data_IF_464747844135
#
_entry.id   IF_464747844135
#
_cell.length_a   1.000
_cell.length_b   1.000
_cell.length_c   1.000
_cell.angle_alpha   90.00
_cell.angle_beta   90.00
_cell.angle_gamma   90.00
#
_symmetry.space_group_name_H-M   'P 1'
#
loop_
_entity.id
_entity.type
_entity.pdbx_description
1 polymer ?
#
# COMPACT_ATOMS: atom_id res chain seq x y z
N UNK A 1 -61.85 21.41 -37.01
CA UNK A 1 -61.90 22.11 -37.47
C UNK A 1 -61.26 23.02 -36.09
N UNK A 2 -60.21 23.71 -36.75
CA UNK A 2 -58.76 22.91 -36.46
C UNK A 2 -57.71 23.49 -35.51
N UNK A 3 -56.54 22.92 -35.55
CA UNK A 3 -55.40 23.38 -35.11
C UNK A 3 -54.27 24.24 -36.27
N UNK A 4 -54.11 25.38 -35.82
CA UNK A 4 -52.28 25.58 -36.29
C UNK A 4 -51.32 26.07 -34.83
N UNK A 5 -50.16 25.35 -34.65
CA UNK A 5 -48.87 25.70 -35.13
C UNK A 5 -48.01 24.80 -33.59
N UNK A 6 -47.38 24.05 -34.83
CA UNK A 6 -45.91 23.28 -34.39
C UNK A 6 -44.55 24.59 -34.90
N UNK A 7 -43.77 23.70 -34.64
CA UNK A 7 -43.35 22.60 -34.23
C UNK A 7 -41.74 22.37 -33.86
N UNK A 8 -40.94 21.60 -33.18
CA UNK A 8 -39.22 21.46 -33.17
C UNK A 8 -38.61 21.74 -32.00
N UNK A 9 -37.61 20.37 -31.49
CA UNK A 9 -36.80 19.76 -32.00
C UNK A 9 -36.53 18.58 -30.92
N UNK A 10 -35.94 17.57 -30.35
CA UNK A 10 -35.34 16.96 -29.37
C UNK A 10 -33.78 17.50 -28.83
N UNK A 11 -33.76 17.79 -27.45
CA UNK A 11 -32.32 18.07 -27.16
C UNK A 11 -32.18 16.50 -25.86
N UNK A 12 -30.71 16.42 -26.60
CA UNK A 12 -30.26 15.47 -26.05
C UNK A 12 -29.85 14.68 -24.35
N UNK A 13 -29.62 13.57 -23.97
CA UNK A 13 -29.06 13.57 -23.05
C UNK A 13 -27.39 13.61 -23.21
N UNK A 14 -27.56 14.99 -22.16
CA UNK A 14 -26.00 15.23 -21.78
C UNK A 14 -25.33 14.40 -21.07
N UNK A 15 -24.49 13.42 -22.21
CA UNK A 15 -23.70 12.91 -21.14
C UNK A 15 -22.39 13.39 -20.52
N UNK A 16 -22.74 13.73 -19.23
CA UNK A 16 -21.65 14.41 -18.32
C UNK A 16 -20.89 13.41 -18.15
N UNK A 17 -19.48 13.65 -19.02
CA UNK A 17 -17.95 13.40 -19.41
C UNK A 17 -17.79 13.11 -18.15
N UNK A 18 -17.08 12.23 -17.17
CA UNK A 18 -16.45 12.28 -15.92
C UNK A 18 -15.10 12.36 -16.24
N UNK A 19 -14.01 13.57 -16.01
CA UNK A 19 -13.12 13.85 -15.42
C UNK A 19 -12.28 13.92 -14.60
N UNK A 20 -11.58 12.91 -13.40
CA UNK A 20 -11.12 13.60 -13.05
C UNK A 20 -9.80 12.31 -13.31
N UNK A 21 -8.27 13.21 -14.19
CA UNK A 21 -7.36 11.88 -14.34
C UNK A 21 -5.93 12.64 -13.98
N UNK A 22 -5.51 13.56 -13.63
CA UNK A 22 -4.35 13.61 -13.31
C UNK A 22 -3.43 13.34 -12.15
N UNK A 23 -4.11 13.54 -11.01
CA UNK A 23 -3.31 12.59 -9.76
C UNK A 23 -3.36 11.07 -10.15
N UNK A 24 -4.92 10.65 -10.00
CA UNK A 24 -4.59 9.02 -10.17
C UNK A 24 -3.63 8.24 -10.84
N UNK A 25 -3.46 9.10 -12.05
CA UNK A 25 -2.39 8.83 -13.24
C UNK A 25 -1.05 8.82 -12.13
N UNK A 26 -0.74 9.54 -11.60
CA UNK A 26 0.50 10.34 -11.35
C UNK A 26 0.91 9.29 -9.92
N UNK A 27 -0.15 9.02 -8.91
CA UNK A 27 -0.28 8.12 -8.16
C UNK A 27 -0.09 6.57 -8.72
N UNK A 28 -1.01 6.32 -9.32
CA UNK A 28 -0.34 4.78 -10.02
C UNK A 28 1.77 4.51 -10.63
N UNK A 29 1.80 5.91 -11.39
CA UNK A 29 3.23 5.84 -11.85
C UNK A 29 3.95 5.58 -10.61
N UNK A 30 3.96 6.59 -9.74
CA UNK A 30 4.86 6.41 -8.14
C UNK A 30 4.79 4.86 -8.12
N UNK A 31 3.36 4.57 -7.64
CA UNK A 31 3.35 3.12 -7.19
C UNK A 31 4.54 1.65 -8.00
N UNK A 32 4.12 2.18 -9.32
CA UNK A 32 4.86 1.20 -10.43
C UNK A 32 6.63 1.36 -9.95
N UNK A 33 6.75 2.32 -10.48
CA UNK A 33 8.25 2.66 -9.86
C UNK A 33 8.71 2.01 -8.55
N UNK A 34 7.99 2.26 -7.17
CA UNK A 34 8.31 1.55 -5.90
C UNK A 34 8.56 0.36 -6.01
N UNK A 35 7.22 -0.53 -6.95
CA UNK A 35 6.99 -1.60 -7.09
C UNK A 35 8.36 -2.01 -8.00
N UNK A 36 9.29 -1.66 -8.88
CA UNK A 36 10.13 -2.42 -9.61
C UNK A 36 11.55 -2.30 -8.63
N UNK A 37 11.57 -1.07 -8.05
CA UNK A 37 12.63 -0.80 -6.58
C UNK A 37 12.35 -1.83 -5.82
N UNK A 38 11.57 -2.16 -5.41
CA UNK A 38 11.15 -2.92 -4.22
C UNK A 38 11.26 -4.40 -4.48
N UNK A 39 11.33 -4.86 -5.68
CA UNK A 39 11.53 -5.99 -6.08
C UNK A 39 12.68 -6.52 -6.83
N UNK A 40 13.75 -5.66 -6.76
CA UNK A 40 15.37 -5.80 -7.01
C UNK A 40 16.05 -5.64 -5.74
N UNK A 41 14.99 -4.74 -4.71
CA UNK A 41 15.54 -5.25 -3.84
C UNK A 41 15.27 -6.42 -2.76
N UNK A 42 14.01 -6.84 -3.11
CA UNK A 42 13.81 -8.20 -2.66
C UNK A 42 14.65 -9.45 -3.20
N UNK A 43 14.78 -9.50 -5.08
CA UNK A 43 16.19 -10.03 -5.34
C UNK A 43 17.48 -10.50 -4.63
N UNK A 44 17.70 -8.94 -4.09
CA UNK A 44 18.82 -8.82 -3.75
C UNK A 44 19.02 -9.55 -2.13
N UNK A 45 17.69 -9.12 -1.46
CA UNK A 45 18.27 -9.72 -0.12
C UNK A 45 17.60 -11.33 -0.19
N UNK A 46 16.63 -11.83 -1.04
CA UNK A 46 16.77 -13.30 -1.31
C UNK A 46 18.27 -14.36 -1.96
N UNK A 47 18.93 -13.40 -2.37
CA UNK A 47 20.17 -13.98 -2.59
C UNK A 47 21.43 -13.97 -1.73
N UNK A 48 21.14 -12.99 -0.82
CA UNK A 48 22.18 -12.33 0.19
C UNK A 48 21.97 -13.56 1.39
N UNK A 49 20.70 -14.47 1.18
CA UNK A 49 20.00 -15.12 2.78
C UNK A 49 19.55 -16.10 2.50
N UNK A 50 20.02 -16.69 0.95
CA UNK A 50 19.86 -17.96 0.65
C UNK A 50 18.29 -18.42 0.61
N UNK A 51 17.24 -17.78 1.22
CA UNK A 51 15.85 -18.31 1.84
C UNK A 51 14.98 -18.04 0.43
N UNK A 52 14.50 -18.74 0.16
CA UNK A 52 13.17 -18.47 -1.17
C UNK A 52 11.93 -17.56 -0.68
N UNK A 53 11.71 -17.33 0.62
CA UNK A 53 10.54 -16.99 1.24
C UNK A 53 11.26 -15.64 2.59
N UNK A 54 10.62 -14.47 2.01
CA UNK A 54 11.20 -13.26 2.83
C UNK A 54 10.50 -13.16 4.30
N UNK A 55 10.32 -12.84 5.19
CA UNK A 55 9.54 -11.95 6.30
C UNK A 55 9.52 -10.51 5.48
N UNK A 56 8.58 -9.80 5.26
CA UNK A 56 8.02 -8.56 5.39
C UNK A 56 7.19 -8.13 6.11
N UNK A 57 6.95 -6.70 6.72
CA UNK A 57 6.22 -6.07 7.39
C UNK A 57 5.93 -4.69 6.38
N UNK A 58 4.53 -4.77 6.49
CA UNK A 58 4.13 -3.97 5.92
C UNK A 58 3.44 -2.96 6.65
N UNK A 59 4.10 -2.02 7.26
CA UNK A 59 3.73 -0.91 8.10
C UNK A 59 2.78 -0.05 7.55
N UNK A 60 1.39 0.19 7.96
CA UNK A 60 0.61 1.13 7.15
C UNK A 60 -0.07 0.82 6.08
N UNK A 61 0.31 -0.53 5.87
CA UNK A 61 -0.17 -1.44 4.26
C UNK A 61 -1.74 -1.65 3.90
N UNK A 62 -2.82 -0.91 5.26
CA UNK A 62 -3.90 -0.75 5.14
C UNK A 62 -4.46 -2.11 3.90
N UNK A 63 -5.27 -2.37 3.04
CA UNK A 63 -6.02 -3.24 2.49
C UNK A 63 -4.92 -4.30 1.08
N UNK A 64 -3.64 -3.90 1.47
CA UNK A 64 -2.51 -5.12 0.96
C UNK A 64 -1.90 -4.81 -0.51
N UNK A 65 -2.44 -3.43 -0.70
CA UNK A 65 -1.67 -3.03 -1.88
C UNK A 65 -0.50 -3.51 -2.52
N UNK A 66 0.52 -3.52 -1.83
CA UNK A 66 1.77 -4.15 -1.57
C UNK A 66 1.96 -5.53 -1.53
N UNK A 67 0.70 -5.69 -0.11
CA UNK A 67 1.21 -7.13 0.53
C UNK A 67 1.02 -8.55 -0.20
N UNK A 68 -0.16 -8.67 -0.82
CA UNK A 68 -1.00 -9.38 -1.93
C UNK A 68 -0.02 -9.95 -3.05
N UNK A 69 0.34 -8.71 -3.85
CA UNK A 69 1.53 -9.10 -5.06
C UNK A 69 2.95 -9.96 -4.10
N UNK A 70 3.45 -9.11 -3.66
CA UNK A 70 4.50 -9.74 -2.56
C UNK A 70 4.31 -10.73 -1.92
N UNK A 71 3.07 -11.91 -1.37
CA UNK A 71 2.49 -12.87 -0.88
C UNK A 71 2.17 -13.79 -2.27
N UNK A 72 2.24 -13.38 -3.41
CA UNK A 72 1.95 -13.89 -4.85
C UNK A 72 3.39 -14.55 -4.81
N UNK A 73 4.55 -13.53 -5.06
CA UNK A 73 6.34 -14.16 -5.17
C UNK A 73 6.56 -15.19 -4.03
N UNK A 74 5.50 -15.33 -2.99
CA UNK A 74 6.14 -16.55 -2.14
C UNK A 74 6.47 -15.68 -0.83
N UNK A 75 6.50 -14.35 -0.61
CA UNK A 75 6.47 -14.10 0.94
C UNK A 75 5.93 -14.32 1.28
N UNK A 76 6.00 -13.98 3.02
CA UNK A 76 5.27 -13.52 3.97
C UNK A 76 5.12 -12.38 4.47
N UNK A 77 3.83 -11.89 4.28
CA UNK A 77 3.73 -10.72 5.17
C UNK A 77 2.81 -10.63 6.29
N UNK A 78 3.67 -9.55 7.27
CA UNK A 78 2.53 -9.04 7.82
C UNK A 78 2.08 -7.55 7.80
N UNK A 79 0.88 -7.26 7.85
CA UNK A 79 0.33 -6.27 7.41
C UNK A 79 -0.03 -5.04 9.06
N UNK A 80 0.94 -4.15 9.19
CA UNK A 80 0.27 -3.40 10.78
C UNK A 80 -0.82 -2.26 9.78
N UNK A 81 -1.98 -1.73 10.39
CA UNK A 81 -2.31 -1.31 9.80
C UNK A 81 -3.62 -0.47 11.31
N UNK A 82 -3.56 0.99 11.58
CA UNK A 82 -4.76 1.01 12.69
C UNK A 82 -6.03 0.91 12.54
N UNK A 83 -6.63 0.82 11.11
CA UNK A 83 -8.16 0.79 10.54
C UNK A 83 -8.21 -0.53 10.70
N UNK A 84 -9.67 -0.87 11.17
CA UNK A 84 -10.03 -1.88 11.36
C UNK A 84 -10.85 -2.51 9.51
N UNK A 85 -11.52 -1.32 9.03
CA UNK A 85 -11.99 -1.24 7.99
C UNK A 85 -10.96 -1.66 7.08
N UNK A 86 -9.75 -0.85 6.96
CA UNK A 86 -8.65 -1.44 5.75
C UNK A 86 -8.35 -2.86 6.05
N UNK A 87 -8.16 -3.58 7.06
CA UNK A 87 -8.17 -4.95 7.73
C UNK A 87 -8.85 -5.71 7.05
N UNK A 88 -10.16 -5.60 7.18
CA UNK A 88 -11.65 -6.32 6.75
C UNK A 88 -11.15 -6.67 5.41
N UNK A 89 -11.09 -5.06 4.30
CA UNK A 89 -10.45 -5.39 3.38
C UNK A 89 -9.33 -6.30 2.93
N UNK A 90 -8.31 -6.19 3.41
CA UNK A 90 -7.14 -7.00 3.44
C UNK A 90 -7.28 -8.10 3.20
N UNK A 91 -7.81 -8.78 4.30
CA UNK A 91 -8.59 -10.14 4.26
C UNK A 91 -9.42 -10.89 2.94
N UNK A 92 -10.40 -9.98 2.92
CA UNK A 92 -10.96 -10.21 1.53
C UNK A 92 -10.18 -10.25 0.43
N UNK A 93 -9.44 -9.10 0.18
CA UNK A 93 -8.29 -9.39 -1.10
C UNK A 93 -7.65 -10.47 -0.80
N UNK A 94 -6.90 -10.78 0.33
CA UNK A 94 -6.01 -12.32 0.44
C UNK A 94 -6.30 -13.25 -0.04
N UNK A 95 -8.19 -13.45 0.65
CA UNK A 95 -8.77 -14.69 0.40
C UNK A 95 -9.15 -14.72 -1.62
N UNK A 96 -9.40 -13.69 -1.88
CA UNK A 96 -9.69 -13.37 -3.18
C UNK A 96 -8.33 -13.52 -3.92
N UNK A 97 -7.46 -13.43 -3.60
CA UNK A 97 -6.21 -13.58 -4.39
C UNK A 97 -5.65 -15.10 -3.84
N UNK A 98 -5.83 -15.96 -3.42
CA UNK A 98 -5.70 -17.71 -3.11
C UNK A 98 -4.15 -17.13 -1.64
N UNK A 99 -4.48 -16.35 -0.99
CA UNK A 99 -2.35 -15.76 -0.38
C UNK A 99 -2.84 -15.96 1.38
N UNK A 100 -3.86 -16.48 2.12
CA UNK A 100 -3.95 -16.60 3.22
C UNK A 100 -3.45 -17.13 3.78
N UNK A 101 -2.58 -18.34 3.54
CA UNK A 101 -1.55 -18.37 3.95
C UNK A 101 -0.12 -17.48 4.13
N UNK A 102 -0.10 -16.90 3.88
CA UNK A 102 1.19 -15.94 3.55
C UNK A 102 1.07 -14.35 3.82
N UNK A 103 -0.09 -14.32 4.00
CA UNK A 103 -0.64 -12.93 4.52
C UNK A 103 -1.63 -12.54 6.00
N UNK A 104 -0.74 -11.67 6.96
CA UNK A 104 -1.55 -11.66 8.08
C UNK A 104 -1.97 -10.29 8.42
N UNK A 105 -2.97 -9.66 8.81
CA UNK A 105 -3.02 -8.58 9.39
C UNK A 105 -3.26 -8.14 10.55
N UNK A 106 -2.82 -7.00 11.22
CA UNK A 106 -2.83 -6.87 12.60
C UNK A 106 -3.23 -5.78 12.95
N UNK A 107 -4.35 -5.10 13.45
CA UNK A 107 -4.55 -3.71 13.99
C UNK A 107 -3.33 -3.07 15.22
N UNK A 108 -2.60 -2.54 14.47
CA UNK A 108 -1.43 -1.42 15.04
C UNK A 108 -1.30 -0.23 14.39
N UNK A 109 -0.83 0.98 15.33
CA UNK A 109 0.47 1.74 14.07
C UNK A 109 1.85 2.06 14.39
N UNK A 110 2.48 2.65 13.72
CA UNK A 110 4.02 2.87 13.61
C UNK A 110 4.63 3.41 15.10
N UNK A 111 3.96 4.05 15.90
CA UNK A 111 4.26 4.42 16.97
C UNK A 111 4.16 3.09 18.15
N UNK A 112 3.59 2.30 18.46
CA UNK A 112 3.02 1.45 18.78
C UNK A 112 3.18 -0.07 18.09
N UNK A 113 4.23 -0.02 17.34
CA UNK A 113 4.48 -1.26 16.71
C UNK A 113 4.61 -2.46 17.01
N UNK A 114 5.64 -2.39 17.71
CA UNK A 114 6.32 -3.50 18.88
C UNK A 114 5.20 -4.44 19.91
N UNK A 115 3.48 -3.74 19.69
CA UNK A 115 3.11 -4.76 20.72
C UNK A 115 2.14 -5.43 19.58
N UNK A 116 2.17 -5.22 18.03
CA UNK A 116 1.60 -6.35 17.49
C UNK A 116 2.71 -7.00 16.38
N UNK A 117 4.06 -6.55 16.03
CA UNK A 117 5.07 -7.46 15.68
C UNK A 117 6.76 -7.30 16.26
N UNK A 118 7.36 -8.08 15.69
CA UNK A 118 8.51 -8.03 16.34
C UNK A 118 9.80 -7.12 16.00
N UNK A 119 11.02 -7.50 16.82
CA UNK A 119 12.11 -6.14 16.58
C UNK A 119 12.59 -7.08 15.98
N UNK A 120 13.69 -7.01 15.03
CA UNK A 120 14.76 -7.62 14.30
C UNK A 120 13.87 -9.13 13.93
N UNK A 121 12.73 -8.90 13.91
CA UNK A 121 11.31 -9.72 12.79
C UNK A 121 11.53 -9.91 11.31
N UNK A 122 12.16 -8.79 10.67
CA UNK A 122 11.82 -8.72 9.07
C UNK A 122 12.97 -8.77 8.46
N UNK A 123 13.05 -9.44 7.04
CA UNK A 123 14.24 -8.88 6.31
C UNK A 123 13.47 -8.04 5.46
N UNK A 124 12.66 -7.47 5.11
CA UNK A 124 11.95 -5.84 4.38
C UNK A 124 11.17 -5.62 5.24
N UNK A 125 10.88 -4.25 5.16
CA UNK A 125 10.01 -3.40 6.08
C UNK A 125 9.67 -2.26 5.37
N UNK A 126 8.01 -2.28 4.59
CA UNK A 126 7.68 -0.86 4.19
C UNK A 126 7.13 0.14 5.13
N UNK A 127 7.44 1.14 4.77
CA UNK A 127 6.68 2.15 5.40
C UNK A 127 6.05 3.53 4.39
N UNK A 128 5.32 3.14 3.62
CA UNK A 128 4.88 3.86 2.62
C UNK A 128 3.72 4.61 3.07
N UNK A 129 3.91 5.84 3.08
CA UNK A 129 2.78 7.29 3.07
C UNK A 129 2.14 6.77 4.87
N UNK A 130 3.09 6.41 5.64
CA UNK A 130 2.58 6.37 6.79
C UNK A 130 3.46 7.80 7.62
N UNK A 131 4.46 8.07 7.69
CA UNK A 131 4.81 8.93 8.38
C UNK A 131 4.03 10.25 8.19
N UNK A 132 3.39 10.81 7.80
CA UNK A 132 2.44 11.86 7.38
C UNK A 132 1.75 12.11 8.40
N UNK A 133 0.95 10.77 8.80
CA UNK A 133 -0.10 10.56 9.71
C UNK A 133 0.19 10.55 11.30
N UNK A 134 1.62 10.44 11.28
CA UNK A 134 1.89 10.05 12.75
C UNK A 134 2.57 11.39 13.52
N UNK A 135 2.21 11.34 14.75
CA UNK A 135 2.61 12.06 15.67
C UNK A 135 4.07 12.75 15.48
N UNK A 136 5.08 11.88 15.73
CA UNK A 136 6.41 11.73 15.28
C UNK A 136 7.18 10.50 14.54
N UNK A 137 7.28 11.45 13.59
CA UNK A 137 7.65 10.57 12.15
C UNK A 137 9.03 10.41 12.35
N UNK A 138 9.83 10.62 13.37
CA UNK A 138 11.21 10.21 13.77
C UNK A 138 11.04 9.01 14.64
N UNK A 139 10.19 9.27 15.30
CA UNK A 139 9.86 7.29 15.96
C UNK A 139 9.07 6.86 15.61
N UNK A 140 8.48 6.99 14.65
CA UNK A 140 8.18 6.12 13.70
C UNK A 140 8.89 5.05 12.75
N UNK A 141 9.71 6.09 12.11
CA UNK A 141 11.02 5.91 11.31
C UNK A 141 11.86 4.75 12.35
N UNK A 142 12.30 5.38 13.43
CA UNK A 142 13.16 4.70 14.40
C UNK A 142 12.32 3.14 14.86
N UNK A 143 11.36 2.71 14.87
CA UNK A 143 10.58 1.45 15.31
C UNK A 143 10.26 0.43 14.02
N UNK A 144 10.22 1.21 12.14
CA UNK A 144 10.34 0.87 11.13
C UNK A 144 12.18 0.06 11.16
N UNK A 145 12.82 0.99 11.74
CA UNK A 145 14.18 0.36 11.35
C UNK A 145 14.33 -0.86 12.71
N UNK A 146 14.12 -1.05 13.62
CA UNK A 146 14.26 -1.69 15.16
C UNK A 146 13.33 -2.60 14.34
N UNK A 147 12.44 -3.18 13.35
CA UNK A 147 11.46 -4.55 13.40
C UNK A 147 12.75 -4.98 12.22
N UNK A 148 13.63 -4.49 11.61
CA UNK A 148 14.72 -5.56 10.39
C UNK A 148 15.74 -5.95 11.23
N UNK A 149 15.94 -7.10 11.20
CA UNK A 149 17.06 -7.38 10.91
C UNK A 149 18.14 -7.15 10.45
N UNK A 150 19.39 -7.60 10.83
CA UNK A 150 20.78 -7.12 10.73
C UNK A 150 20.58 -7.24 8.76
N UNK A 151 20.95 -6.16 8.67
CA UNK A 151 21.06 -6.01 7.02
C UNK A 151 19.69 -5.90 5.95
N UNK A 152 18.84 -6.38 6.85
CA UNK A 152 17.48 -6.00 6.13
C UNK A 152 17.47 -4.98 5.31
N UNK A 153 16.28 -4.69 4.30
CA UNK A 153 16.16 -3.24 4.06
C UNK A 153 14.86 -2.72 4.52
N UNK A 154 14.86 -1.27 4.61
CA UNK A 154 13.98 -0.20 4.74
C UNK A 154 13.27 0.47 3.41
N UNK A 155 12.14 0.28 2.94
CA UNK A 155 11.75 0.70 1.57
C UNK A 155 10.53 1.57 1.99
N UNK A 156 11.36 2.84 2.14
CA UNK A 156 10.63 4.23 2.90
C UNK A 156 9.79 4.88 1.42
N UNK A 157 8.59 5.59 1.62
CA UNK A 157 7.73 6.21 0.85
C UNK A 157 7.20 7.51 1.66
N UNK A 158 7.56 8.54 1.81
CA UNK A 158 7.06 9.75 2.37
C UNK A 158 6.67 10.46 1.45
N UNK A 159 5.41 11.57 1.53
CA UNK A 159 5.33 12.66 1.19
C UNK A 159 6.91 13.73 1.67
N UNK A 160 7.11 14.51 0.67
CA UNK A 160 8.29 15.29 0.79
C UNK A 160 7.64 16.76 1.60
N UNK A 161 8.25 17.09 2.27
CA UNK A 161 8.05 18.79 2.75
C UNK A 161 8.34 19.77 1.55
N UNK A 162 7.36 20.17 0.24
CA UNK A 162 7.54 20.88 -0.64
C UNK A 162 7.15 20.49 -1.61
N UNK A 163 5.73 20.25 -1.60
CA UNK A 163 4.81 19.65 -2.75
C UNK A 163 4.28 21.56 -3.80
N UNK A 164 5.52 22.45 -3.75
CA UNK A 164 5.27 23.71 -4.17
C UNK A 164 6.04 24.22 -4.79
N UNK A 165 6.40 23.13 -6.15
CA UNK A 165 6.32 24.26 -7.63
C UNK A 165 5.47 23.79 -8.31
#
# INVERSE_FOLDING_TARGET
MPDPMRPSAPDHPQTASPRPEPARSRAALRTAVVWEILQDALEKRVKATGRQALDVLDAGGGSGNFAVPLARLGHRVTVVDPSPNALFALERRVAEADVADRVQGRQGDAHGLFDVAERGGYDVVLCHGVLEYVEDPADGLRNAVAALRPGGVLSLLAAGLGGAV
#
